data_IF_327101034305
#
_entry.id   IF_327101034305
#
_cell.length_a   1.000
_cell.length_b   1.000
_cell.length_c   1.000
_cell.angle_alpha   90.00
_cell.angle_beta   90.00
_cell.angle_gamma   90.00
#
_symmetry.space_group_name_H-M   'P 1'
#
loop_
_entity.id
_entity.type
_entity.pdbx_description
1 polymer ?
#
# COMPACT_ATOMS: atom_id res chain seq x y z
N UNK A 1 3.27 -4.25 11.43
CA UNK A 1 4.74 -3.99 11.17
C UNK A 1 4.73 -2.89 10.85
N UNK A 2 6.10 -2.44 11.29
CA UNK A 2 6.27 -1.25 10.79
C UNK A 2 7.97 -1.17 10.42
N UNK A 3 8.48 -0.19 9.31
CA UNK A 3 9.49 -0.69 8.30
C UNK A 3 9.88 0.65 8.23
N UNK A 4 11.66 0.30 8.14
CA UNK A 4 12.39 1.53 8.46
C UNK A 4 13.42 1.63 6.96
N UNK A 5 13.53 1.92 6.21
CA UNK A 5 14.92 2.22 5.40
C UNK A 5 16.05 3.17 5.76
N UNK A 6 16.78 3.04 6.23
CA UNK A 6 18.07 3.59 6.60
C UNK A 6 19.33 3.85 5.58
N UNK A 7 19.74 4.79 5.78
CA UNK A 7 20.63 4.83 4.60
C UNK A 7 22.34 4.47 5.19
N UNK A 8 22.92 3.22 4.50
CA UNK A 8 24.61 2.26 4.48
C UNK A 8 25.08 3.24 4.99
N UNK A 9 25.43 4.75 4.34
CA UNK A 9 26.58 5.75 4.78
C UNK A 9 26.14 6.17 5.88
N UNK A 10 25.37 6.69 6.60
CA UNK A 10 25.26 7.85 7.51
C UNK A 10 23.90 6.92 8.93
N UNK A 11 23.63 5.72 8.58
CA UNK A 11 22.60 5.22 9.50
C UNK A 11 20.93 6.41 9.41
N UNK A 12 21.42 6.96 8.64
CA UNK A 12 19.90 8.22 8.93
C UNK A 12 19.07 7.44 8.14
N UNK A 13 17.62 7.56 8.70
CA UNK A 13 16.85 7.20 8.43
C UNK A 13 15.92 7.68 6.76
N UNK A 14 15.91 7.48 6.04
CA UNK A 14 15.47 7.92 4.43
C UNK A 14 13.95 8.02 4.51
N UNK A 15 13.15 6.42 5.26
CA UNK A 15 12.10 6.67 4.92
C UNK A 15 11.54 5.73 6.43
N UNK A 16 9.73 5.70 6.18
CA UNK A 16 9.71 4.16 6.97
C UNK A 16 7.76 4.52 6.59
N UNK A 17 7.56 2.98 6.71
CA UNK A 17 6.30 3.04 6.88
C UNK A 17 5.36 1.59 7.88
N UNK A 18 4.33 1.83 7.82
CA UNK A 18 3.62 0.84 8.69
C UNK A 18 2.32 -0.06 7.98
N UNK A 19 2.84 -1.12 7.84
CA UNK A 19 1.73 -2.22 7.34
C UNK A 19 0.90 -2.60 8.27
N UNK A 20 -0.54 -2.72 7.88
CA UNK A 20 -1.33 -3.22 8.97
C UNK A 20 -2.05 -4.42 8.12
N UNK A 21 -2.24 -5.63 8.77
CA UNK A 21 -3.44 -6.50 7.35
C UNK A 21 -4.78 -6.52 7.86
N UNK A 22 -5.57 -6.38 6.57
CA UNK A 22 -6.34 -5.70 6.57
C UNK A 22 -7.29 -6.39 5.41
N UNK A 23 -8.65 -6.26 4.97
CA UNK A 23 -9.48 -7.07 4.07
C UNK A 23 -9.84 -5.79 3.61
N UNK A 24 -10.54 -6.04 2.32
CA UNK A 24 -11.25 -5.02 1.22
C UNK A 24 -12.56 -6.27 1.83
N UNK A 25 -13.47 -5.62 1.89
CA UNK A 25 -15.31 -6.85 1.51
C UNK A 25 -15.59 -5.87 0.94
N UNK A 26 -16.63 -6.64 0.12
CA UNK A 26 -18.13 -6.15 -0.53
C UNK A 26 -18.41 -4.72 -0.02
N UNK A 27 -18.46 -5.56 1.44
CA UNK A 27 -19.17 -4.14 2.05
C UNK A 27 -18.95 -3.13 2.61
N UNK A 28 -17.84 -2.85 2.39
CA UNK A 28 -17.24 -1.41 2.06
C UNK A 28 -17.16 -0.47 1.27
N UNK A 29 -17.99 -0.89 0.02
CA UNK A 29 -18.62 -0.23 -0.80
C UNK A 29 -19.75 0.40 -0.55
N UNK A 30 -20.30 1.61 -1.04
CA UNK A 30 -21.79 2.07 -1.06
C UNK A 30 -22.71 1.73 -2.06
N UNK A 31 -21.90 1.10 -3.26
CA UNK A 31 -22.66 0.50 -4.27
C UNK A 31 -21.94 -0.71 -4.99
N UNK A 32 -22.84 -1.24 -5.67
CA UNK A 32 -22.04 -2.45 -6.20
C UNK A 32 -21.27 -1.74 -7.62
N UNK A 33 -21.55 -0.39 -7.74
CA UNK A 33 -20.80 -0.35 -9.36
C UNK A 33 -19.22 0.41 -9.26
N UNK A 34 -19.59 0.77 -8.10
CA UNK A 34 -17.52 1.01 -7.55
C UNK A 34 -17.30 -0.24 -7.76
N UNK A 35 -17.56 -1.27 -6.68
CA UNK A 35 -16.64 -2.49 -6.72
C UNK A 35 -16.55 -3.00 -8.37
N UNK A 36 -17.49 -3.16 -8.99
CA UNK A 36 -17.36 -3.92 -10.22
C UNK A 36 -16.20 -2.89 -11.10
N UNK A 37 -16.13 -1.76 -10.93
CA UNK A 37 -14.94 -0.73 -11.78
C UNK A 37 -13.96 -1.17 -10.95
N UNK A 38 -13.53 -1.36 -10.19
CA UNK A 38 -12.40 -1.46 -8.76
C UNK A 38 -11.82 -2.85 -9.35
N UNK A 39 -12.75 -4.17 -9.55
CA UNK A 39 -12.55 -5.37 -10.02
C UNK A 39 -12.15 -5.44 -11.06
N UNK A 40 -12.70 -4.78 -12.16
CA UNK A 40 -12.17 -4.72 -13.88
C UNK A 40 -10.77 -4.46 -13.94
N UNK A 41 -10.06 -3.48 -12.84
CA UNK A 41 -8.51 -3.04 -13.06
C UNK A 41 -7.71 -3.86 -12.54
N UNK A 42 -8.16 -4.67 -10.92
CA UNK A 42 -7.06 -4.77 -10.51
C UNK A 42 -7.30 -6.66 -10.40
N UNK A 43 -8.42 -7.03 -10.54
CA UNK A 43 -8.48 -8.52 -10.30
C UNK A 43 -8.76 -9.60 -11.30
N UNK A 44 -8.30 -10.06 -12.00
CA UNK A 44 -8.33 -11.10 -13.17
C UNK A 44 -9.36 -12.12 -12.96
N UNK A 45 -9.29 -12.36 -11.87
CA UNK A 45 -9.71 -13.63 -11.48
C UNK A 45 -11.54 -13.79 -11.01
N UNK A 46 -11.83 -14.42 -11.73
CA UNK A 46 -13.41 -14.78 -11.66
C UNK A 46 -14.39 -15.47 -9.96
N UNK A 47 -13.17 -15.97 -9.39
CA UNK A 47 -13.60 -16.29 -7.87
C UNK A 47 -13.99 -15.42 -7.20
N UNK A 48 -15.42 -15.25 -6.82
CA UNK A 48 -16.57 -14.10 -5.79
C UNK A 48 -15.85 -14.13 -4.40
N UNK A 49 -14.96 -13.78 -4.02
CA UNK A 49 -14.26 -14.20 -2.88
C UNK A 49 -15.32 -13.02 -1.79
N UNK A 50 -15.90 -12.86 -0.62
CA UNK A 50 -16.85 -11.97 0.26
C UNK A 50 -15.40 -11.30 0.75
N UNK A 51 -14.49 -11.62 0.89
CA UNK A 51 -13.45 -10.50 1.57
C UNK A 51 -12.11 -10.87 0.77
N UNK A 52 -11.04 -9.81 0.48
CA UNK A 52 -10.08 -10.31 -0.32
C UNK A 52 -8.88 -9.89 0.84
N UNK A 53 -8.17 -10.62 1.07
CA UNK A 53 -7.15 -10.47 1.66
C UNK A 53 -6.21 -9.09 0.87
N UNK A 54 -5.65 -8.43 2.07
CA UNK A 54 -5.47 -6.50 1.50
C UNK A 54 -4.41 -6.39 2.37
N UNK A 55 -3.20 -5.41 2.69
CA UNK A 55 -2.45 -5.21 3.01
C UNK A 55 -2.68 -3.10 3.05
N UNK A 56 -2.72 -2.60 4.21
CA UNK A 56 -2.51 -1.11 4.30
C UNK A 56 -1.84 -0.62 4.83
N UNK A 57 -1.70 0.52 3.77
CA UNK A 57 -0.45 1.50 4.69
C UNK A 57 -0.55 1.91 5.19
N UNK A 58 -0.51 1.95 6.45
CA UNK A 58 -1.31 2.88 7.46
C UNK A 58 -0.44 4.18 7.23
N UNK A 59 0.93 4.38 7.62
CA UNK A 59 1.55 5.55 7.49
C UNK A 59 2.88 5.20 6.67
N UNK A 60 3.58 6.88 5.73
CA UNK A 60 4.34 6.38 5.12
C UNK A 60 5.02 7.76 5.43
N UNK A 61 6.21 7.83 5.71
CA UNK A 61 6.78 8.60 5.95
C UNK A 61 8.66 8.70 5.06
N UNK A 62 8.70 10.02 4.49
CA UNK A 62 9.99 9.91 3.78
C UNK A 62 10.45 11.23 4.35
N UNK A 63 12.23 11.32 4.53
CA UNK A 63 12.58 12.54 4.67
C UNK A 63 12.72 13.30 3.67
N UNK A 64 12.70 14.68 4.25
CA UNK A 64 12.39 16.25 3.36
C UNK A 64 13.56 16.25 2.29
N UNK A 65 14.51 15.95 2.58
CA UNK A 65 16.17 15.42 1.70
C UNK A 65 15.78 14.53 0.21
N UNK A 66 15.34 13.87 0.54
CA UNK A 66 14.97 12.95 -0.46
C UNK A 66 13.11 12.78 -0.75
N UNK A 67 12.36 14.09 -0.70
CA UNK A 67 11.05 14.77 -0.89
C UNK A 67 11.66 14.67 -2.61
N UNK A 68 10.53 14.23 -3.46
CA UNK A 68 10.92 14.44 -4.74
C UNK A 68 11.65 13.41 -5.66
N UNK A 69 12.62 12.65 -5.05
CA UNK A 69 13.59 11.76 -5.46
C UNK A 69 12.86 10.31 -5.94
N UNK A 70 11.43 10.43 -6.26
CA UNK A 70 10.66 8.98 -6.40
C UNK A 70 10.94 7.71 -5.87
N UNK A 71 11.65 8.07 -4.18
CA UNK A 71 11.51 7.24 -3.20
C UNK A 71 10.76 6.52 -2.54
N UNK A 72 9.30 7.66 -2.79
CA UNK A 72 7.60 7.11 -2.25
C UNK A 72 7.40 5.96 -3.74
N UNK A 73 7.76 6.10 -4.68
CA UNK A 73 7.22 5.38 -6.11
C UNK A 73 8.35 4.01 -6.06
N UNK A 74 9.49 3.99 -5.72
CA UNK A 74 10.59 2.73 -5.39
C UNK A 74 10.02 1.60 -4.40
N UNK A 75 9.47 2.81 -3.19
CA UNK A 75 8.74 1.66 -2.03
C UNK A 75 7.76 1.03 -2.39
N UNK A 76 6.44 1.62 -2.94
CA UNK A 76 5.38 0.99 -3.54
C UNK A 76 5.72 -0.12 -4.32
N UNK A 77 6.73 0.07 -5.61
CA UNK A 77 7.50 -1.26 -6.34
C UNK A 77 7.94 -2.02 -5.35
N UNK A 78 8.32 -2.37 -4.36
CA UNK A 78 8.95 -3.35 -3.28
C UNK A 78 8.25 -3.83 -2.40
N UNK A 79 6.61 -3.66 -2.20
CA UNK A 79 5.93 -3.99 -1.30
C UNK A 79 4.82 -5.10 -2.37
#
# INVERSE_FOLDING_TARGET
>A
MSYVVENKYNYAISAYFSLANDKVALNDFESKTEFNRFRKHRFVNEKRLKSYPAVKICRLGVDLLMKGQYMGTFLRLSI
#
